data_IF_173200541122
#
_entry.id   IF_173200541122
#
_cell.length_a   1.000
_cell.length_b   1.000
_cell.length_c   1.000
_cell.angle_alpha   90.00
_cell.angle_beta   90.00
_cell.angle_gamma   90.00
#
_symmetry.space_group_name_H-M   'P 1'
#
loop_
_entity.id
_entity.type
_entity.pdbx_description
1 polymer ?
#
# COMPACT_ATOMS: atom_id res chain seq x y z
N UNK A 1 19.78 7.51 0.84
CA UNK A 1 21.03 6.90 0.94
C UNK A 1 21.55 8.03 2.26
N UNK A 2 21.22 9.19 2.63
CA UNK A 2 22.01 9.84 3.87
C UNK A 2 22.71 11.10 2.72
N UNK A 3 22.33 11.22 1.74
CA UNK A 3 22.79 12.35 0.67
C UNK A 3 21.86 13.18 0.53
N UNK A 4 21.55 14.18 1.25
CA UNK A 4 20.69 15.84 0.54
C UNK A 4 20.75 15.56 -0.74
N UNK A 5 21.74 15.32 -1.27
CA UNK A 5 21.46 15.24 -3.23
C UNK A 5 20.56 14.53 -3.50
N UNK A 6 19.89 13.11 -3.07
CA UNK A 6 19.26 12.11 -3.70
C UNK A 6 17.54 12.86 -3.07
N UNK A 7 17.70 12.80 -1.80
CA UNK A 7 16.76 13.27 -0.99
C UNK A 7 15.80 14.51 -1.74
N UNK A 8 16.73 15.75 -2.75
CA UNK A 8 15.88 16.59 -3.28
C UNK A 8 15.97 16.14 -4.88
N UNK A 9 16.64 15.24 -5.70
CA UNK A 9 16.25 14.39 -6.68
C UNK A 9 15.04 13.64 -6.44
N UNK A 10 14.74 12.62 -5.16
CA UNK A 10 13.11 12.22 -5.23
C UNK A 10 12.07 13.53 -5.11
N UNK A 11 12.32 14.53 -4.71
CA UNK A 11 11.24 15.49 -4.21
C UNK A 11 10.87 15.91 -5.67
N UNK A 12 11.74 16.45 -6.84
CA UNK A 12 12.00 16.87 -8.03
C UNK A 12 11.38 16.46 -9.38
N UNK A 13 11.18 14.37 -8.72
CA UNK A 13 10.66 13.61 -9.51
C UNK A 13 9.77 13.08 -9.67
N UNK A 14 9.35 12.82 -8.01
CA UNK A 14 7.92 12.84 -7.12
C UNK A 14 6.83 14.10 -7.92
N UNK A 15 7.01 15.34 -7.88
CA UNK A 15 6.62 16.54 -8.98
C UNK A 15 6.14 16.00 -9.93
N UNK A 16 7.19 15.44 -10.66
CA UNK A 16 6.73 15.14 -12.16
C UNK A 16 5.83 13.94 -12.24
N UNK A 17 5.96 12.92 -11.58
CA UNK A 17 5.29 11.58 -11.36
C UNK A 17 4.05 11.26 -11.12
N UNK A 18 3.29 10.38 -11.53
CA UNK A 18 1.65 9.76 -11.17
C UNK A 18 1.61 8.59 -10.55
N UNK A 19 2.95 8.03 -10.10
CA UNK A 19 2.85 6.92 -9.59
C UNK A 19 3.94 6.72 -8.99
N UNK A 20 3.63 6.20 -7.50
CA UNK A 20 5.10 6.22 -6.28
C UNK A 20 4.94 4.75 -5.90
N UNK A 21 5.89 4.04 -5.95
CA UNK A 21 5.63 3.03 -5.57
C UNK A 21 7.30 3.12 -4.14
N UNK A 22 6.77 3.00 -2.70
CA UNK A 22 7.44 3.03 -1.59
C UNK A 22 8.08 1.75 -1.21
N UNK A 23 9.34 1.26 -0.88
CA UNK A 23 9.72 -0.28 -0.54
C UNK A 23 11.00 0.20 1.14
N UNK A 24 9.83 -0.62 2.04
CA UNK A 24 10.37 -0.27 3.45
C UNK A 24 11.80 -0.99 4.11
N UNK A 25 12.58 -0.32 4.29
CA UNK A 25 13.63 -1.42 4.96
C UNK A 25 13.58 -2.19 5.71
N UNK A 26 13.00 -1.48 6.85
CA UNK A 26 12.25 -2.59 7.75
C UNK A 26 11.43 -3.78 7.82
N UNK A 27 10.58 -3.65 6.47
CA UNK A 27 10.06 -5.37 5.93
C UNK A 27 11.03 -5.63 5.17
N UNK A 28 12.28 -5.41 4.50
CA UNK A 28 13.14 -6.26 4.35
C UNK A 28 14.17 -6.73 5.36
N UNK A 29 14.26 -5.76 5.74
CA UNK A 29 15.31 -6.41 6.96
C UNK A 29 14.29 -7.24 8.00
N UNK A 30 13.38 -7.49 7.81
CA UNK A 30 12.90 -8.41 8.51
C UNK A 30 12.13 -9.98 7.41
N UNK A 31 12.96 -9.41 6.65
CA UNK A 31 12.54 -10.67 5.42
C UNK A 31 11.03 -11.03 5.11
N UNK A 32 10.15 -10.06 5.42
CA UNK A 32 9.13 -9.72 4.40
C UNK A 32 9.19 -9.11 3.52
N UNK A 33 8.38 -10.31 2.38
CA UNK A 33 8.22 -9.64 0.84
C UNK A 33 7.00 -9.67 -0.03
N UNK A 34 7.19 -9.16 -0.84
CA UNK A 34 6.66 -7.41 -1.06
C UNK A 34 7.29 -6.79 0.27
N UNK A 35 8.22 -5.86 0.08
CA UNK A 35 8.90 -4.83 1.09
C UNK A 35 7.61 -3.07 0.66
N UNK A 36 6.74 -3.38 0.33
CA UNK A 36 6.35 -2.53 0.20
C UNK A 36 5.29 -1.79 1.21
N UNK A 37 5.46 -0.56 1.21
CA UNK A 37 4.29 0.62 2.06
C UNK A 37 3.45 0.98 1.29
N UNK A 38 2.50 0.10 1.84
CA UNK A 38 1.45 0.72 1.68
C UNK A 38 0.60 1.70 1.44
N UNK A 39 0.62 2.27 2.65
CA UNK A 39 0.55 3.68 3.23
C UNK A 39 1.20 5.17 2.49
N UNK A 40 2.73 4.63 1.84
CA UNK A 40 3.16 5.75 1.30
C UNK A 40 2.89 5.60 -0.54
N UNK A 41 2.98 4.81 -0.65
CA UNK A 41 2.48 4.24 -2.27
C UNK A 41 0.93 4.98 -2.51
N UNK A 42 1.00 5.00 -3.41
CA UNK A 42 0.24 5.75 -4.35
C UNK A 42 -0.02 6.27 -5.99
N UNK A 43 -0.81 6.40 -6.40
CA UNK A 43 -1.02 6.60 -8.18
C UNK A 43 -2.15 7.70 -7.93
N UNK A 44 -1.88 9.00 -8.72
CA UNK A 44 -2.45 10.00 -9.18
C UNK A 44 -4.11 9.68 -10.28
N UNK A 45 -4.73 10.07 -9.71
CA UNK A 45 -5.80 9.43 -10.55
C UNK A 45 -5.92 7.74 -10.72
N UNK A 46 -6.34 7.46 -9.93
CA UNK A 46 -6.55 6.18 -9.28
C UNK A 46 -8.09 5.79 -9.82
N UNK A 47 -8.95 6.94 -9.68
CA UNK A 47 -10.43 7.00 -10.40
C UNK A 47 -10.61 6.52 -12.06
N UNK A 48 -9.38 6.37 -12.38
CA UNK A 48 -9.39 6.23 -14.40
C UNK A 48 -9.10 4.73 -14.25
N UNK A 49 -8.41 4.01 -13.04
CA UNK A 49 -7.39 3.02 -13.49
C UNK A 49 -8.32 1.86 -12.89
N UNK A 50 -8.82 1.99 -11.96
CA UNK A 50 -10.14 1.20 -10.89
C UNK A 50 -11.45 0.98 -11.19
N UNK A 51 -12.13 0.34 -10.96
CA UNK A 51 -13.99 0.40 -10.96
C UNK A 51 -14.22 1.09 -10.02
N UNK A 52 -15.14 1.82 -10.09
CA UNK A 52 -15.25 2.63 -8.56
C UNK A 52 -15.99 1.59 -7.44
N UNK A 53 -16.58 0.46 -7.41
CA UNK A 53 -16.43 -1.06 -6.46
C UNK A 53 -15.34 -0.90 -5.86
N UNK A 54 -14.17 -1.08 -6.81
CA UNK A 54 -13.03 -2.06 -6.61
C UNK A 54 -11.97 -0.64 -5.71
N UNK A 55 -12.19 0.43 -6.37
CA UNK A 55 -11.68 1.74 -5.64
C UNK A 55 -12.24 2.21 -4.26
N UNK A 56 -13.49 1.62 -3.87
CA UNK A 56 -14.37 1.95 -2.50
C UNK A 56 -13.32 0.75 -1.69
N UNK A 57 -13.41 -0.36 -1.86
CA UNK A 57 -12.81 -1.53 -1.65
C UNK A 57 -10.88 -1.14 -1.06
N UNK A 58 -10.54 -0.88 -1.70
CA UNK A 58 -9.35 -0.35 -1.84
C UNK A 58 -8.91 0.92 -0.81
N UNK A 59 -9.97 2.02 -0.80
CA UNK A 59 -9.63 2.81 0.48
C UNK A 59 -10.42 2.53 1.64
N UNK A 60 -11.07 1.55 1.63
CA UNK A 60 -11.43 0.62 2.75
C UNK A 60 -9.91 0.02 3.35
N UNK A 61 -9.57 -0.64 2.43
CA UNK A 61 -7.97 -1.65 2.90
C UNK A 61 -7.11 -0.54 3.40
N UNK A 62 -7.17 0.85 2.92
CA UNK A 62 -6.12 2.10 3.18
C UNK A 62 -6.45 2.45 4.58
N UNK A 63 -7.88 2.33 4.68
CA UNK A 63 -8.16 2.98 5.94
C UNK A 63 -8.15 2.23 7.17
N UNK A 64 -7.93 0.81 7.06
CA UNK A 64 -8.04 -0.07 8.28
C UNK A 64 -6.52 -0.47 8.43
N UNK A 65 -5.67 0.08 7.29
CA UNK A 65 -4.00 0.30 7.19
C UNK A 65 -3.67 1.53 8.50
N UNK A 66 -4.62 2.63 8.41
CA UNK A 66 -4.03 3.30 9.49
C UNK A 66 -4.58 3.03 10.47
N UNK A 67 -5.77 2.51 10.72
CA UNK A 67 -6.60 2.40 12.03
C UNK A 67 -5.42 1.32 12.80
N UNK A 68 -4.67 0.46 12.16
CA UNK A 68 -3.61 -0.67 12.88
C UNK A 68 -2.25 0.37 13.49
N UNK A 69 -2.05 1.36 13.02
CA UNK A 69 -0.62 2.65 13.23
C UNK A 69 -0.30 2.36 11.87
N UNK A 70 -0.46 2.00 10.65
CA UNK A 70 0.38 2.18 9.84
C UNK A 70 1.69 1.52 9.39
N UNK A 71 2.23 1.41 8.43
CA UNK A 71 3.91 1.37 8.01
C UNK A 71 3.80 -0.10 7.73
N UNK A 72 4.84 -0.40 8.24
CA UNK A 72 5.25 -2.22 8.15
C UNK A 72 4.92 -3.22 8.74
N UNK A 73 4.26 -3.12 10.09
CA UNK A 73 3.25 -3.97 10.71
C UNK A 73 1.79 -4.05 10.10
N UNK A 74 1.75 -2.83 9.79
CA UNK A 74 0.12 -3.17 8.54
C UNK A 74 0.39 -4.38 7.27
N UNK A 75 1.50 -3.78 6.85
CA UNK A 75 2.06 -4.22 5.35
C UNK A 75 1.71 -6.14 6.22
N UNK A 76 2.64 -6.09 6.82
CA UNK A 76 2.99 -7.84 7.65
C UNK A 76 1.82 -8.24 7.55
N UNK A 77 1.06 -7.37 8.39
CA UNK A 77 -0.88 -8.41 8.53
C UNK A 77 -1.67 -8.30 7.25
N UNK A 78 -1.98 -7.73 5.76
CA UNK A 78 -2.22 -7.60 4.52
C UNK A 78 -1.43 -8.84 4.10
N UNK A 79 -0.08 -8.77 3.73
CA UNK A 79 0.77 -9.76 3.43
C UNK A 79 0.92 -11.43 4.04
N UNK A 80 0.26 -11.03 5.23
CA UNK A 80 -0.22 -12.84 5.71
C UNK A 80 -1.59 -13.11 5.13
N UNK A 81 -2.80 -12.16 5.64
CA UNK A 81 -4.14 -12.80 4.81
C UNK A 81 -4.30 -12.53 3.34
N UNK A 82 -3.69 -11.80 2.19
CA UNK A 82 -3.60 -12.58 1.09
C UNK A 82 -3.60 -13.71 0.61
N UNK A 83 -2.44 -14.60 0.93
CA UNK A 83 -2.33 -15.64 0.32
C UNK A 83 -3.52 -16.90 1.31
N UNK A 84 -4.62 -16.22 2.17
CA UNK A 84 -5.71 -16.85 2.12
C UNK A 84 -6.79 -16.84 1.40
N UNK A 85 -6.71 -16.49 0.38
CA UNK A 85 -7.87 -15.80 -0.72
C UNK A 85 -6.69 -16.25 -2.13
N UNK A 86 -8.12 -16.73 -3.06
CA UNK A 86 -7.54 -17.12 -4.29
C UNK A 86 -7.25 -15.89 -4.75
N UNK A 87 -7.36 -14.61 -4.76
CA UNK A 87 -7.39 -13.69 -5.77
C UNK A 87 -8.34 -12.16 -5.61
N UNK A 88 -7.19 -11.22 -5.96
CA UNK A 88 -7.81 -10.04 -5.21
C UNK A 88 -8.93 -9.37 -4.78
N UNK A 89 -10.13 -10.17 -5.62
CA UNK A 89 -11.30 -9.76 -5.59
C UNK A 89 -11.90 -10.36 -4.41
N UNK A 90 -11.63 -11.80 -4.45
CA UNK A 90 -12.04 -12.56 -3.39
C UNK A 90 -11.10 -11.66 -2.01
N UNK A 91 -10.29 -11.39 -1.92
CA UNK A 91 -9.48 -10.79 -0.64
C UNK A 91 -10.02 -9.37 -0.38
N UNK A 92 -10.63 -8.59 -1.09
CA UNK A 92 -11.00 -7.11 -1.25
C UNK A 92 -12.89 -7.51 -0.49
N UNK A 93 -13.26 -8.81 -1.47
CA UNK A 93 -14.63 -8.71 -0.27
C UNK A 93 -14.55 -8.87 0.84
N UNK A 94 -13.44 -9.95 1.59
CA UNK A 94 -13.46 -10.08 2.94
C UNK A 94 -13.29 -9.03 3.84
N UNK A 95 -12.34 -8.13 3.48
CA UNK A 95 -12.96 -6.38 4.20
C UNK A 95 -13.88 -6.13 4.55
N UNK A 96 -14.84 -6.37 3.92
CA UNK A 96 -16.38 -6.37 4.22
C UNK A 96 -16.95 -6.88 4.98
N UNK A 97 -16.90 -8.06 5.43
CA UNK A 97 -17.12 -9.33 6.04
C UNK A 97 -17.32 -9.15 8.12
N UNK A 98 -15.92 -8.02 7.96
CA UNK A 98 -15.20 -7.86 9.44
C UNK A 98 -16.13 -6.74 10.18
N UNK A 99 -17.21 -5.97 9.73
CA UNK A 99 -17.67 -4.82 10.65
C UNK A 99 -19.37 -5.46 10.66
N UNK A 100 -19.77 -6.28 10.73
CA UNK A 100 -20.92 -7.11 11.67
C UNK A 100 -20.79 -8.25 12.29
#
# INVERSE_FOLDING_TARGET
>A
TGSRMDDVIYEEFKGTGNMEMHLSRKLSERRFFPAIDIERSSTRREDLLLDPDELSKVWTLRRMITAVGGGGEATEMILERLPKTDNNIEFLATLHKDIY
#
